data_IF_135826275378
#
_entry.id   IF_135826275378
#
_cell.length_a   1.000
_cell.length_b   1.000
_cell.length_c   1.000
_cell.angle_alpha   90.00
_cell.angle_beta   90.00
_cell.angle_gamma   90.00
#
_symmetry.space_group_name_H-M   'P 1'
#
loop_
_entity.id
_entity.type
_entity.pdbx_description
1 polymer ?
#
# COMPACT_ATOMS: atom_id res chain seq x y z
N UNK A 1 4.28 6.47 -9.86
CA UNK A 1 4.34 4.75 -9.52
C UNK A 1 4.33 4.10 -11.11
N UNK A 2 4.80 2.99 -11.96
CA UNK A 2 4.66 2.07 -12.36
C UNK A 2 3.16 1.33 -12.12
N UNK A 3 2.66 1.25 -13.15
CA UNK A 3 1.27 0.14 -12.34
C UNK A 3 1.22 -0.86 -13.64
N UNK A 4 1.20 -2.13 -13.36
CA UNK A 4 0.72 -3.35 -14.29
C UNK A 4 -0.37 -3.46 -14.33
N UNK A 5 -1.14 -3.75 -15.50
CA UNK A 5 -2.87 -4.30 -15.52
C UNK A 5 -2.70 -5.63 -15.70
N UNK A 6 -3.14 -6.69 -15.15
CA UNK A 6 -2.75 -7.80 -15.35
C UNK A 6 -4.14 -8.52 -16.44
N UNK A 7 -4.38 -9.46 -16.54
CA UNK A 7 -4.88 -10.10 -17.37
C UNK A 7 -6.28 -10.06 -17.77
N UNK A 8 -6.92 -10.56 -16.15
CA UNK A 8 -8.32 -9.64 -15.49
C UNK A 8 -8.60 -8.25 -15.34
N UNK A 9 -7.17 -7.47 -15.58
CA UNK A 9 -7.85 -5.83 -15.66
C UNK A 9 -7.23 -5.12 -14.20
N UNK A 10 -6.71 -5.67 -13.28
CA UNK A 10 -6.54 -5.38 -12.01
C UNK A 10 -4.78 -4.63 -12.10
N UNK A 11 -5.47 -3.75 -11.55
CA UNK A 11 -3.95 -2.87 -11.29
C UNK A 11 -2.67 -3.07 -10.66
N UNK A 12 -1.92 -4.04 -11.18
CA UNK A 12 -0.68 -4.60 -9.67
C UNK A 12 0.67 -3.56 -9.76
N UNK A 13 0.77 -3.06 -8.42
CA UNK A 13 2.03 -2.14 -8.99
C UNK A 13 3.49 -2.83 -9.35
N UNK A 14 4.00 -2.18 -9.70
CA UNK A 14 5.35 -2.86 -10.88
C UNK A 14 6.30 -2.84 -10.14
N UNK A 15 6.57 -3.80 -8.99
CA UNK A 15 7.20 -4.31 -8.16
C UNK A 15 8.45 -4.97 -8.39
N UNK A 16 8.18 -5.22 -9.47
CA UNK A 16 9.32 -6.07 -10.30
C UNK A 16 10.46 -5.53 -10.54
N UNK A 17 10.34 -3.78 -11.01
CA UNK A 17 11.63 -2.66 -11.28
C UNK A 17 11.35 -1.64 -10.64
N UNK A 18 10.93 -1.56 -9.42
CA UNK A 18 10.69 -0.23 -8.27
C UNK A 18 11.67 -0.72 -6.95
N UNK A 19 12.73 -1.73 -7.41
CA UNK A 19 13.71 -0.96 -6.19
C UNK A 19 12.99 -1.62 -5.10
N UNK A 20 12.32 -2.19 -4.44
CA UNK A 20 11.33 -2.50 -3.32
C UNK A 20 11.89 -3.10 -2.27
N UNK A 21 12.63 -4.11 -2.76
CA UNK A 21 13.45 -5.21 -1.89
C UNK A 21 14.68 -4.53 -1.96
N UNK A 22 15.53 -3.70 -2.70
CA UNK A 22 16.73 -3.05 -2.77
C UNK A 22 16.13 -2.16 -1.49
N UNK A 23 14.89 -1.03 -1.51
CA UNK A 23 14.82 -0.33 -0.21
C UNK A 23 14.68 -0.50 0.86
N UNK A 24 13.84 -2.01 1.03
CA UNK A 24 13.81 -3.21 2.52
C UNK A 24 14.77 -3.64 3.04
N UNK A 25 15.77 -3.48 2.17
CA UNK A 25 17.34 -4.22 2.09
C UNK A 25 18.41 -3.23 2.82
N UNK A 26 17.63 -1.83 2.09
CA UNK A 26 18.83 -0.89 2.89
C UNK A 26 18.22 -0.29 4.21
N UNK A 27 17.04 -0.64 4.72
CA UNK A 27 16.29 0.07 5.68
C UNK A 27 16.66 -1.33 6.62
N UNK A 28 16.06 -2.77 6.51
CA UNK A 28 17.08 -3.39 7.07
C UNK A 28 18.75 -3.14 7.72
N UNK A 29 18.73 -2.65 8.67
CA UNK A 29 20.62 -2.54 8.78
C UNK A 29 21.24 -3.97 8.71
N UNK A 30 20.68 -4.74 7.56
CA UNK A 30 21.73 -6.07 7.85
C UNK A 30 22.89 -5.83 7.09
N UNK A 31 24.10 -4.93 7.75
CA UNK A 31 25.26 -4.85 7.93
C UNK A 31 26.17 -6.14 7.49
N UNK A 32 26.01 -6.89 6.46
CA UNK A 32 27.01 -7.76 6.12
C UNK A 32 28.30 -7.27 6.63
N UNK A 33 28.69 -7.76 7.69
CA UNK A 33 30.18 -7.60 7.67
C UNK A 33 30.99 -7.72 6.61
N UNK A 34 30.72 -7.15 5.47
CA UNK A 34 32.58 -7.66 5.01
C UNK A 34 33.36 -7.13 5.38
N UNK A 35 34.05 -8.10 6.34
CA UNK A 35 35.60 -7.85 6.69
C UNK A 35 36.17 -7.94 5.69
N UNK A 36 36.61 -6.66 5.14
CA UNK A 36 37.92 -6.56 5.27
C UNK A 36 38.17 -4.38 4.56
N UNK A 37 38.57 -3.87 5.27
CA UNK A 37 39.78 -3.44 6.10
C UNK A 37 39.45 -1.87 5.56
N UNK A 38 39.59 -0.99 5.85
CA UNK A 38 39.79 0.55 5.92
C UNK A 38 38.94 1.74 5.73
N UNK A 39 39.10 2.18 6.55
CA UNK A 39 38.68 4.07 6.74
C UNK A 39 37.05 4.22 6.53
N UNK A 40 36.58 5.91 7.26
CA UNK A 40 35.47 6.17 7.34
C UNK A 40 35.37 7.52 7.04
N UNK A 41 34.10 7.01 5.62
CA UNK A 41 33.79 8.40 4.91
C UNK A 41 32.87 9.28 5.37
N UNK A 42 33.35 10.20 6.30
CA UNK A 42 31.87 11.17 6.57
C UNK A 42 31.29 11.47 5.00
N UNK A 43 30.02 11.56 5.27
CA UNK A 43 29.24 11.96 4.20
C UNK A 43 27.69 13.28 4.84
N UNK A 44 28.00 14.35 5.19
CA UNK A 44 26.94 15.14 5.17
C UNK A 44 25.64 15.25 4.69
N UNK A 45 24.51 15.57 4.91
CA UNK A 45 23.40 16.35 4.52
C UNK A 45 23.28 16.38 3.04
N UNK A 46 22.10 15.79 2.84
CA UNK A 46 21.08 15.85 1.66
C UNK A 46 20.07 16.52 1.77
N UNK A 47 19.57 17.42 1.81
CA UNK A 47 18.51 17.72 2.04
C UNK A 47 17.40 17.49 1.18
N UNK A 48 15.78 17.31 1.81
CA UNK A 48 14.70 17.32 1.89
C UNK A 48 13.81 18.08 1.99
N UNK A 49 13.65 18.85 0.97
CA UNK A 49 12.76 20.15 0.09
C UNK A 49 11.46 20.16 1.33
N UNK A 50 11.00 20.64 2.52
CA UNK A 50 10.12 20.61 2.94
C UNK A 50 8.68 21.15 2.21
N UNK A 51 7.93 21.15 1.49
CA UNK A 51 6.71 20.73 0.14
C UNK A 51 6.10 21.83 0.95
N UNK A 52 5.82 22.78 1.20
CA UNK A 52 4.57 23.65 2.22
C UNK A 52 3.21 23.50 1.32
N UNK A 53 2.77 22.02 1.29
CA UNK A 53 1.40 22.20 0.93
C UNK A 53 0.37 22.65 2.30
N UNK A 54 0.23 24.04 2.38
CA UNK A 54 -0.96 24.46 2.65
C UNK A 54 -2.23 24.41 1.78
N UNK A 55 -2.78 22.99 2.38
CA UNK A 55 -3.70 22.53 1.54
C UNK A 55 -5.19 22.91 2.89
N UNK A 56 -6.36 23.50 2.39
CA UNK A 56 -7.35 23.95 3.17
C UNK A 56 -8.22 23.18 4.35
N UNK A 57 -8.20 23.54 5.15
CA UNK A 57 -8.43 22.93 6.56
C UNK A 57 -10.37 22.44 6.01
N UNK A 58 -10.42 21.06 6.06
CA UNK A 58 -12.45 21.34 5.83
C UNK A 58 -12.51 21.28 7.28
N UNK A 59 -13.66 22.26 7.95
CA UNK A 59 -13.69 22.02 8.96
C UNK A 59 -14.95 20.77 9.05
N UNK A 60 -14.24 19.55 9.43
CA UNK A 60 -15.07 18.25 10.14
C UNK A 60 -16.04 18.38 11.24
N UNK A 61 -16.99 18.86 11.18
CA UNK A 61 -18.16 18.87 12.35
C UNK A 61 -17.45 18.31 13.54
N UNK A 62 -17.53 18.79 14.70
CA UNK A 62 -16.96 17.85 16.32
C UNK A 62 -17.52 16.73 16.54
N UNK A 63 -17.52 15.75 16.30
CA UNK A 63 -17.61 14.38 16.32
C UNK A 63 -16.84 14.02 17.48
N UNK A 64 -17.64 14.18 19.09
CA UNK A 64 -16.86 13.88 20.16
C UNK A 64 -15.46 12.76 20.18
N UNK A 65 -14.11 13.67 20.22
CA UNK A 65 -12.80 12.64 20.59
C UNK A 65 -12.84 12.51 21.81
N UNK A 66 -13.56 11.17 21.87
CA UNK A 66 -13.25 10.14 23.04
C UNK A 66 -11.00 10.54 23.68
N UNK A 67 -11.16 11.12 24.88
CA UNK A 67 -9.86 10.81 25.20
C UNK A 67 -8.75 9.93 24.63
N UNK A 68 -7.84 10.38 23.70
CA UNK A 68 -7.19 8.88 23.21
C UNK A 68 -5.63 9.01 24.82
N UNK A 69 -6.54 8.28 25.15
CA UNK A 69 -5.81 7.46 26.50
C UNK A 69 -4.47 6.89 25.64
N UNK A 70 -3.42 6.78 26.46
CA UNK A 70 -2.27 6.41 26.28
C UNK A 70 -2.38 4.88 24.71
N UNK A 71 -2.18 4.84 23.91
CA UNK A 71 -2.39 4.06 22.77
C UNK A 71 -1.84 2.73 23.52
N UNK A 72 -2.52 1.71 23.57
CA UNK A 72 -2.08 0.39 24.03
C UNK A 72 -1.24 -0.17 22.27
N UNK A 73 -0.59 -0.18 22.64
CA UNK A 73 0.59 -1.03 21.80
C UNK A 73 0.22 -2.28 21.22
N UNK A 74 -0.69 -3.04 21.77
CA UNK A 74 -1.83 -4.27 21.24
C UNK A 74 -2.60 -3.44 21.05
N UNK A 75 -3.54 -3.99 20.19
CA UNK A 75 -4.65 -3.88 19.84
C UNK A 75 -5.57 -5.04 20.59
N UNK A 76 -6.96 -4.72 21.21
CA UNK A 76 -7.54 -5.33 22.12
C UNK A 76 -8.47 -6.49 21.09
N UNK A 77 -8.72 -7.34 21.45
CA UNK A 77 -9.60 -8.60 20.65
C UNK A 77 -10.76 -8.15 19.94
N UNK A 78 -11.33 -7.52 20.35
CA UNK A 78 -12.70 -6.97 20.15
C UNK A 78 -12.11 -6.28 18.18
N UNK A 79 -11.01 -5.14 18.73
CA UNK A 79 -10.97 -4.30 17.52
C UNK A 79 -10.21 -5.54 16.21
N UNK A 80 -9.39 -6.55 16.67
CA UNK A 80 -9.12 -7.58 15.69
C UNK A 80 -10.20 -8.13 15.10
N UNK A 81 -10.74 -8.74 15.75
CA UNK A 81 -12.09 -8.90 15.45
C UNK A 81 -13.31 -8.55 14.23
N UNK A 82 -13.36 -7.07 14.58
CA UNK A 82 -13.49 -5.86 13.84
C UNK A 82 -12.60 -5.51 12.57
N UNK A 83 -11.23 -5.94 12.87
CA UNK A 83 -10.50 -5.93 11.47
C UNK A 83 -10.32 -7.28 10.54
N UNK A 84 -10.52 -8.20 11.10
CA UNK A 84 -10.76 -9.12 10.45
C UNK A 84 -12.11 -9.15 9.85
N UNK A 85 -13.07 -9.08 10.25
CA UNK A 85 -14.34 -9.01 9.63
C UNK A 85 -14.58 -8.22 8.81
N UNK A 86 -13.97 -6.84 8.79
CA UNK A 86 -14.12 -5.95 7.18
C UNK A 86 -12.85 -5.87 6.70
N UNK A 87 -11.56 -7.18 6.75
CA UNK A 87 -11.24 -7.62 5.67
C UNK A 87 -11.45 -8.54 4.93
N UNK A 88 -12.32 -9.80 5.33
CA UNK A 88 -13.10 -10.55 4.78
C UNK A 88 -13.98 -9.77 3.90
N UNK A 89 -15.00 -8.98 4.54
CA UNK A 89 -16.28 -8.37 3.66
C UNK A 89 -15.42 -7.55 2.28
N UNK A 90 -14.49 -7.17 2.74
CA UNK A 90 -13.46 -6.26 1.58
C UNK A 90 -12.75 -7.54 0.37
N UNK A 91 -12.48 -8.15 0.77
CA UNK A 91 -12.25 -9.68 0.08
C UNK A 91 -13.23 -10.13 -1.05
N UNK A 92 -14.28 -10.61 -0.32
CA UNK A 92 -15.70 -11.03 -0.74
C UNK A 92 -15.80 -9.83 -1.77
N UNK A 93 -15.86 -8.87 -1.63
CA UNK A 93 -16.30 -7.47 -2.63
C UNK A 93 -15.41 -7.41 -3.85
N UNK A 94 -13.95 -7.54 -3.61
CA UNK A 94 -13.34 -7.64 -4.53
C UNK A 94 -13.44 -8.70 -5.43
N UNK A 95 -13.47 -10.32 -4.92
CA UNK A 95 -13.97 -11.23 -5.27
C UNK A 95 -15.04 -11.12 -6.40
N UNK A 96 -16.05 -10.76 -6.00
CA UNK A 96 -17.57 -10.17 -6.46
C UNK A 96 -17.10 -9.16 -7.78
N UNK A 97 -16.70 -8.33 -7.49
CA UNK A 97 -16.55 -7.50 -8.55
C UNK A 97 -15.34 -7.82 -9.40
N UNK A 98 -14.84 -8.45 -9.11
CA UNK A 98 -13.85 -9.53 -9.78
C UNK A 98 -14.56 -10.50 -10.95
N UNK A 99 -15.43 -11.36 -10.83
CA UNK A 99 -16.22 -11.88 -11.35
C UNK A 99 -17.66 -11.29 -12.51
N UNK A 100 -17.87 -10.32 -11.55
CA UNK A 100 -18.66 -9.67 -12.38
C UNK A 100 -18.10 -8.98 -14.07
N UNK A 101 -16.44 -8.52 -13.90
CA UNK A 101 -15.77 -7.80 -14.60
C UNK A 101 -15.43 -8.78 -15.67
N UNK A 102 -14.91 -10.10 -14.90
CA UNK A 102 -14.79 -11.43 -15.98
C UNK A 102 -15.85 -11.49 -17.08
N UNK A 103 -17.37 -11.55 -16.52
CA UNK A 103 -18.80 -12.09 -17.21
C UNK A 103 -18.59 -11.08 -18.47
N UNK A 104 -18.17 -9.61 -17.77
CA UNK A 104 -18.50 -8.34 -19.09
C UNK A 104 -17.61 -8.58 -19.97
N UNK A 105 -16.26 -8.87 -19.94
CA UNK A 105 -15.05 -8.85 -20.80
C UNK A 105 -16.15 -10.15 -21.13
N UNK A 106 -16.34 -11.66 -20.89
CA UNK A 106 -16.72 -12.77 -21.98
C UNK A 106 -18.16 -12.01 -22.81
N UNK A 107 -19.13 -11.21 -22.31
CA UNK A 107 -20.22 -11.12 -23.08
C UNK A 107 -19.80 -9.83 -24.44
N UNK A 108 -18.33 -9.07 -23.58
CA UNK A 108 -17.93 -8.42 -25.01
C UNK A 108 -17.28 -8.88 -26.06
N UNK A 109 -16.31 -9.85 -25.69
CA UNK A 109 -15.76 -10.75 -26.84
C UNK A 109 -16.69 -11.84 -27.44
N UNK A 110 -18.18 -12.34 -27.23
CA UNK A 110 -18.58 -13.15 -27.84
C UNK A 110 -19.89 -12.08 -28.68
N UNK A 111 -19.62 -10.84 -28.59
CA UNK A 111 -20.19 -9.86 -29.37
C UNK A 111 -19.55 -9.47 -30.67
N UNK A 112 -18.43 -9.80 -30.52
CA UNK A 112 -17.26 -8.92 -31.20
C UNK A 112 -16.99 -10.06 -32.11
N UNK A 113 -16.84 -11.12 -32.21
CA UNK A 113 -16.81 -12.52 -32.98
C UNK A 113 -18.07 -12.83 -33.66
N UNK A 114 -19.53 -11.91 -33.84
CA UNK A 114 -20.45 -12.17 -34.11
C UNK A 114 -20.73 -11.33 -35.42
N UNK A 115 -19.76 -10.42 -35.73
CA UNK A 115 -19.45 -9.74 -36.79
C UNK A 115 -18.59 -10.19 -37.87
#
# INVERSE_FOLDING_TARGET
MKRIRTEDGTWLPASYKTGRYEDWKKKQKIVYKKNDESEPVHLESAGCARINNKGKKFKTNTMKKYPKGRKAELRNVDQIKKIRKKSVMLRNYMEYRRLQNLKKKAARIGNTEKI
#
